data_IF_329599634219
#
_entry.id   IF_329599634219
#
_cell.length_a   1.000
_cell.length_b   1.000
_cell.length_c   1.000
_cell.angle_alpha   90.00
_cell.angle_beta   90.00
_cell.angle_gamma   90.00
#
_symmetry.space_group_name_H-M   'P 1'
#
loop_
_entity.id
_entity.type
_entity.pdbx_description
1 polymer ?
#
# COMPACT_ATOMS: atom_id res chain seq x y z
N UNK A 1 -21.16 87.77 6.14
CA UNK A 1 -22.00 86.56 7.64
C UNK A 1 -22.03 85.63 8.21
N UNK A 2 -21.59 84.93 8.91
CA UNK A 2 -21.74 83.44 9.41
C UNK A 2 -22.62 82.92 8.69
N UNK A 3 -22.02 81.25 8.18
CA UNK A 3 -21.93 80.00 8.96
C UNK A 3 -21.76 78.52 8.01
N UNK A 4 -20.60 77.70 8.09
CA UNK A 4 -20.42 77.08 9.14
C UNK A 4 -19.61 75.97 8.66
N UNK A 5 -19.24 74.93 9.47
CA UNK A 5 -18.28 74.17 9.05
C UNK A 5 -18.81 72.45 8.80
N UNK A 6 -18.47 71.87 7.87
CA UNK A 6 -18.32 70.49 7.82
C UNK A 6 -17.44 70.06 6.94
N UNK A 7 -16.22 69.27 7.53
CA UNK A 7 -15.58 67.73 7.17
C UNK A 7 -14.62 68.47 5.95
N UNK A 8 -13.44 68.72 5.52
CA UNK A 8 -12.52 68.26 6.07
C UNK A 8 -12.14 66.70 6.22
N UNK A 9 -12.96 65.87 6.30
CA UNK A 9 -13.05 64.30 6.36
C UNK A 9 -12.81 63.64 5.20
N UNK A 10 -13.21 63.89 3.71
CA UNK A 10 -13.56 63.14 2.60
C UNK A 10 -12.25 63.04 1.92
N UNK A 11 -11.30 63.58 2.15
CA UNK A 11 -10.43 63.67 1.39
C UNK A 11 -8.80 62.43 2.06
N UNK A 12 -9.03 62.41 2.88
CA UNK A 12 -8.41 61.29 4.24
C UNK A 12 -8.87 60.00 4.00
N UNK A 13 -9.87 59.37 3.25
CA UNK A 13 -10.42 57.96 3.34
C UNK A 13 -9.85 57.24 1.90
N UNK A 14 -9.01 57.96 1.13
CA UNK A 14 -8.83 57.20 -0.10
C UNK A 14 -7.56 56.44 -0.42
N UNK A 15 -6.59 56.49 0.48
CA UNK A 15 -4.99 55.99 0.25
C UNK A 15 -4.82 55.05 2.14
N UNK A 16 -5.36 54.47 2.03
CA UNK A 16 -5.37 53.22 3.27
C UNK A 16 -5.64 51.58 2.92
N UNK A 17 -5.91 51.24 1.58
CA UNK A 17 -5.54 49.72 1.04
C UNK A 17 -4.53 49.76 0.41
N UNK A 18 -3.42 49.62 0.36
CA UNK A 18 -2.01 49.34 -0.03
C UNK A 18 -1.26 49.03 1.14
N UNK A 19 -1.60 48.24 2.43
CA UNK A 19 -0.32 47.62 3.00
C UNK A 19 -0.26 46.37 2.23
N UNK A 20 1.34 46.34 2.11
CA UNK A 20 1.94 45.28 1.92
C UNK A 20 1.13 44.21 2.92
N UNK A 21 0.50 42.95 2.73
CA UNK A 21 0.86 41.86 3.70
C UNK A 21 1.81 41.56 3.75
N UNK A 22 2.46 41.93 4.69
CA UNK A 22 3.42 41.38 5.35
C UNK A 22 2.91 39.92 5.67
N UNK A 23 3.56 38.98 4.98
CA UNK A 23 4.05 37.78 5.76
C UNK A 23 4.51 37.84 6.60
N UNK A 24 3.31 37.45 7.75
CA UNK A 24 3.91 37.13 9.09
C UNK A 24 5.90 36.38 8.59
N UNK A 25 6.60 37.35 9.40
CA UNK A 25 7.88 36.07 9.38
C UNK A 25 7.53 35.77 10.85
N UNK A 26 6.44 34.70 10.50
CA UNK A 26 6.60 33.53 11.28
C UNK A 26 8.29 33.05 11.50
N UNK A 27 9.09 33.33 12.79
CA UNK A 27 9.67 32.61 13.09
C UNK A 27 10.08 31.52 12.38
N UNK A 28 10.98 31.75 11.55
CA UNK A 28 11.61 30.41 10.73
C UNK A 28 12.50 29.85 12.39
N UNK A 29 12.11 29.26 12.50
CA UNK A 29 12.99 28.32 13.61
C UNK A 29 13.42 27.24 12.35
N UNK A 30 14.54 27.50 12.02
CA UNK A 30 15.49 26.11 11.41
C UNK A 30 15.20 25.02 12.27
N UNK A 31 14.85 23.75 11.57
CA UNK A 31 14.81 22.92 12.22
C UNK A 31 15.69 22.54 13.40
N UNK A 32 15.74 21.25 14.43
CA UNK A 32 16.59 21.39 15.41
C UNK A 32 18.09 21.11 14.41
N UNK A 33 18.53 21.24 15.15
CA UNK A 33 20.30 20.76 14.75
C UNK A 33 20.19 19.43 13.72
N UNK A 34 20.37 18.78 12.82
CA UNK A 34 20.65 17.64 12.28
C UNK A 34 21.91 16.95 13.51
N UNK A 35 21.36 15.75 13.78
CA UNK A 35 21.91 15.04 14.39
C UNK A 35 23.11 15.14 14.95
N UNK A 36 23.59 16.24 16.34
CA UNK A 36 24.78 16.14 16.98
C UNK A 36 25.88 15.10 17.00
N UNK A 37 25.24 13.86 17.05
CA UNK A 37 26.38 13.17 17.31
C UNK A 37 26.73 12.60 15.93
N UNK A 38 26.27 12.68 15.01
CA UNK A 38 26.65 12.77 13.37
C UNK A 38 26.16 10.72 13.16
N UNK A 39 25.28 10.11 13.87
CA UNK A 39 25.34 8.56 13.96
C UNK A 39 23.84 8.96 12.93
N UNK A 40 23.78 7.71 11.77
CA UNK A 40 22.99 7.68 11.25
C UNK A 40 22.50 6.08 11.33
N UNK A 41 20.83 5.86 12.15
CA UNK A 41 20.36 4.58 12.30
C UNK A 41 19.68 4.31 11.14
N UNK A 42 19.02 3.31 10.61
CA UNK A 42 17.98 3.23 9.79
C UNK A 42 17.20 1.41 9.78
N UNK A 43 16.61 1.41 9.11
CA UNK A 43 16.06 -0.04 8.60
C UNK A 43 16.65 -0.71 7.53
N UNK A 44 17.26 -1.86 7.93
CA UNK A 44 17.85 -2.64 6.63
C UNK A 44 16.42 -3.01 5.67
N UNK A 45 16.65 -2.97 4.27
CA UNK A 45 15.23 -3.21 3.46
C UNK A 45 14.26 -4.75 3.47
N UNK A 46 12.87 -3.83 3.69
CA UNK A 46 11.90 -5.37 4.51
C UNK A 46 11.21 -5.35 2.83
N UNK A 47 10.78 -6.46 2.52
CA UNK A 47 9.62 -6.35 1.56
C UNK A 47 8.55 -5.91 2.27
N UNK A 48 7.85 -5.09 1.56
CA UNK A 48 6.64 -4.31 1.78
C UNK A 48 5.41 -4.73 2.08
N UNK A 49 5.50 -6.07 1.75
CA UNK A 49 4.56 -7.01 2.18
C UNK A 49 4.74 -8.62 2.46
N UNK A 50 4.32 -9.02 3.95
CA UNK A 50 4.76 -9.56 4.73
C UNK A 50 3.52 -10.79 5.12
N UNK A 51 3.68 -11.61 4.26
CA UNK A 51 2.39 -12.77 4.52
C UNK A 51 3.40 -13.83 5.31
N UNK A 52 2.61 -13.91 6.69
CA UNK A 52 3.22 -14.90 7.91
C UNK A 52 1.95 -16.19 7.82
N UNK A 53 2.70 -17.17 8.21
CA UNK A 53 1.80 -18.80 8.95
C UNK A 53 1.02 -18.29 9.87
N UNK A 54 -0.23 -18.76 9.87
CA UNK A 54 -1.21 -18.52 11.04
C UNK A 54 -1.23 -18.65 12.29
N UNK A 55 0.09 -19.53 12.84
CA UNK A 55 0.69 -19.73 13.88
C UNK A 55 2.32 -18.55 14.37
N UNK A 56 2.52 -17.31 13.53
CA UNK A 56 3.53 -17.09 13.76
C UNK A 56 2.82 -15.71 14.43
N UNK A 57 3.58 -15.90 15.46
CA UNK A 57 3.38 -14.36 16.69
C UNK A 57 4.16 -13.26 16.58
N UNK A 58 5.20 -13.05 15.86
CA UNK A 58 6.24 -12.38 15.95
C UNK A 58 6.80 -12.01 14.59
N UNK A 59 7.37 -10.45 14.25
CA UNK A 59 8.37 -10.34 12.64
C UNK A 59 9.61 -10.07 13.66
N UNK A 60 10.36 -9.59 12.66
CA UNK A 60 11.62 -8.98 13.21
C UNK A 60 12.70 -8.28 12.03
N UNK A 61 12.52 -6.75 12.65
CA UNK A 61 13.40 -5.76 11.88
C UNK A 61 14.69 -6.00 12.43
N UNK A 62 15.75 -5.32 11.23
CA UNK A 62 17.09 -5.39 11.16
C UNK A 62 17.33 -3.60 11.27
N UNK A 63 18.03 -3.14 12.24
CA UNK A 63 18.70 -1.70 12.05
C UNK A 63 20.16 -1.73 12.26
N UNK A 64 20.26 -0.91 11.15
CA UNK A 64 21.70 -0.85 11.15
C UNK A 64 22.18 0.54 11.45
N UNK A 65 23.08 0.69 11.80
CA UNK A 65 23.85 1.90 12.16
C UNK A 65 25.08 1.92 11.11
N UNK A 66 25.34 3.87 10.52
CA UNK A 66 27.23 4.18 10.07
C UNK A 66 28.37 3.68 10.95
N UNK A 67 28.41 4.12 12.36
CA UNK A 67 29.21 3.81 13.40
C UNK A 67 29.06 3.47 14.33
N UNK A 68 30.06 2.15 15.02
CA UNK A 68 29.81 1.33 15.89
C UNK A 68 29.56 2.19 17.15
N UNK A 69 28.69 1.69 18.30
CA UNK A 69 28.77 2.39 19.37
C UNK A 69 29.80 2.64 20.22
N UNK A 70 29.80 3.32 20.73
CA UNK A 70 31.30 3.23 22.27
C UNK A 70 31.27 2.98 23.69
N UNK A 71 29.63 2.85 23.44
CA UNK A 71 28.77 2.09 24.91
C UNK A 71 27.61 1.51 24.41
N UNK A 72 27.35 0.48 25.70
CA UNK A 72 26.06 0.12 24.72
C UNK A 72 24.79 1.00 24.92
N UNK A 73 23.93 1.30 23.66
CA UNK A 73 22.92 2.51 23.02
C UNK A 73 21.66 1.75 23.22
N UNK A 74 20.82 2.43 23.47
CA UNK A 74 18.94 2.27 22.87
C UNK A 74 18.82 3.57 22.37
N UNK A 75 18.12 2.98 21.31
CA UNK A 75 18.00 3.94 20.43
C UNK A 75 15.83 3.88 20.22
N UNK A 76 16.06 5.33 20.64
CA UNK A 76 14.18 5.07 20.34
C UNK A 76 13.54 4.59 19.22
N UNK A 77 12.33 3.84 19.82
CA UNK A 77 12.18 3.72 18.33
C UNK A 77 10.05 4.44 18.95
N UNK A 78 9.54 4.95 17.39
CA UNK A 78 8.27 4.92 17.40
C UNK A 78 7.60 4.26 16.28
N UNK A 79 6.20 3.87 16.50
CA UNK A 79 5.88 3.44 15.37
C UNK A 79 4.11 4.49 15.45
N UNK A 80 3.58 3.72 13.54
CA UNK A 80 2.08 4.36 13.59
C UNK A 80 1.53 3.00 13.00
N UNK A 81 0.10 2.72 13.47
CA UNK A 81 -1.00 1.82 12.78
C UNK A 81 -2.16 2.36 13.15
N UNK A 82 -3.21 1.91 12.23
CA UNK A 82 -4.05 2.11 12.25
C UNK A 82 -4.88 0.94 13.86
N UNK A 83 -4.18 0.27 13.97
CA UNK A 83 -4.80 -0.62 14.92
C UNK A 83 -3.55 -0.86 15.78
N UNK A 84 -3.18 0.10 16.65
CA UNK A 84 -2.05 -0.45 17.47
C UNK A 84 -1.97 -1.60 18.52
N UNK A 85 -3.04 -1.78 19.21
CA UNK A 85 -3.29 -2.80 19.64
C UNK A 85 -3.02 -4.24 19.25
N UNK A 86 -3.14 -4.23 17.94
CA UNK A 86 -2.53 -5.67 17.27
C UNK A 86 -1.58 -5.99 17.51
N UNK A 87 -0.20 -4.99 17.88
CA UNK A 87 1.10 -5.20 17.77
C UNK A 87 1.90 -4.80 19.47
N UNK A 88 2.84 -5.61 19.80
CA UNK A 88 3.34 -5.17 20.46
C UNK A 88 4.89 -4.72 20.59
N UNK A 89 5.14 -3.66 19.83
CA UNK A 89 6.69 -3.10 19.50
C UNK A 89 7.25 -2.36 20.98
N UNK A 90 8.63 -2.62 20.92
CA UNK A 90 9.55 -2.44 21.66
C UNK A 90 9.15 -0.75 21.62
N UNK A 91 9.97 0.24 22.37
CA UNK A 91 10.36 1.11 23.10
C UNK A 91 11.68 1.83 22.42
N UNK A 92 12.15 0.83 21.93
CA UNK A 92 13.94 1.05 21.47
C UNK A 92 14.21 -0.48 20.83
N UNK A 93 15.61 -0.12 20.07
CA UNK A 93 16.19 -1.19 19.54
C UNK A 93 17.88 -0.72 20.61
N UNK A 94 18.39 -1.54 21.29
CA UNK A 94 19.56 -2.04 21.92
C UNK A 94 20.77 -2.49 20.96
N UNK A 95 21.80 -1.52 20.75
CA UNK A 95 23.26 -1.89 19.80
C UNK A 95 24.33 -1.94 20.94
N UNK A 96 24.61 -3.02 21.22
CA UNK A 96 25.41 -3.42 22.02
C UNK A 96 27.15 -2.54 21.53
N UNK A 97 27.54 -2.17 22.73
CA UNK A 97 28.90 -1.44 22.30
C UNK A 97 29.76 -2.34 21.28
N UNK A 98 29.99 -1.34 20.27
CA UNK A 98 30.94 -2.41 18.83
C UNK A 98 30.47 -2.67 17.98
N UNK A 99 29.03 -2.85 17.92
CA UNK A 99 28.01 -3.76 17.26
C UNK A 99 27.35 -2.25 16.21
N UNK A 100 27.25 -3.35 15.18
CA UNK A 100 26.72 -1.95 14.20
C UNK A 100 25.07 -2.35 13.68
N UNK A 101 24.20 -3.91 14.17
CA UNK A 101 23.07 -3.95 13.52
C UNK A 101 22.39 -4.32 15.14
N UNK A 102 20.83 -4.31 15.16
CA UNK A 102 20.22 -4.53 16.18
C UNK A 102 18.88 -5.17 15.73
N UNK A 103 18.20 -6.15 15.98
CA UNK A 103 17.16 -6.98 15.85
C UNK A 103 16.56 -6.62 16.71
N UNK A 104 15.22 -5.75 16.00
CA UNK A 104 13.90 -5.34 16.59
C UNK A 104 12.69 -6.57 16.29
N UNK A 105 12.14 -6.95 17.47
CA UNK A 105 11.15 -8.36 17.51
C UNK A 105 10.29 -7.49 17.82
N UNK A 106 8.58 -7.22 16.94
CA UNK A 106 7.38 -6.99 17.03
C UNK A 106 6.64 -8.21 17.02
N UNK A 107 5.77 -8.22 18.75
CA UNK A 107 4.83 -8.78 19.07
C UNK A 107 3.67 -9.30 18.36
N UNK A 108 3.12 -9.86 17.85
CA UNK A 108 1.97 -9.93 17.18
C UNK A 108 1.02 -10.57 18.82
N UNK A 109 -0.34 -9.69 19.11
CA UNK A 109 -1.24 -9.72 20.44
C UNK A 109 -2.65 -10.62 19.95
N UNK A 110 -3.40 -10.93 20.53
CA UNK A 110 -4.75 -11.93 20.33
C UNK A 110 -5.64 -10.79 19.61
N UNK A 111 -5.41 -9.61 19.30
CA UNK A 111 -6.09 -8.59 18.38
C UNK A 111 -5.89 -8.53 17.26
N UNK A 112 -4.77 -8.88 16.78
CA UNK A 112 -4.85 -9.50 15.39
C UNK A 112 -5.48 -10.45 14.65
N UNK A 113 -6.19 -10.63 14.05
CA UNK A 113 -6.77 -11.26 13.03
C UNK A 113 -6.68 -11.87 11.81
N UNK A 114 -6.83 -12.87 11.66
CA UNK A 114 -6.30 -13.55 10.78
C UNK A 114 -6.76 -13.54 9.30
N UNK A 115 -6.12 -13.61 8.29
CA UNK A 115 -6.50 -13.06 6.83
C UNK A 115 -6.48 -11.30 7.05
N UNK A 116 -6.63 -10.58 7.97
CA UNK A 116 -6.75 -9.49 7.78
C UNK A 116 -5.45 -8.33 7.75
N UNK A 117 -5.25 -7.40 6.52
CA UNK A 117 -3.78 -6.67 6.59
C UNK A 117 -3.97 -5.71 7.30
N UNK A 118 -2.11 -5.45 8.15
CA UNK A 118 -2.37 -4.43 8.98
C UNK A 118 -1.08 -3.43 8.21
N UNK A 119 -1.08 -2.56 7.99
CA UNK A 119 -0.18 -1.68 8.04
C UNK A 119 1.04 -1.03 9.38
N UNK A 120 2.09 -1.32 8.81
CA UNK A 120 2.79 -0.90 10.30
C UNK A 120 3.93 0.20 10.04
N UNK A 121 3.95 1.19 10.34
CA UNK A 121 5.32 2.05 9.87
C UNK A 121 5.93 1.91 11.20
N UNK A 122 7.57 1.59 11.24
CA UNK A 122 8.16 1.86 12.11
C UNK A 122 9.16 3.21 11.88
N UNK A 123 9.86 3.69 12.84
CA UNK A 123 10.93 4.90 12.55
C UNK A 123 11.78 5.00 13.83
N UNK A 124 12.80 4.92 13.49
CA UNK A 124 13.89 5.79 14.29
C UNK A 124 13.75 7.40 14.93
N UNK A 125 13.58 7.43 16.23
CA UNK A 125 13.88 8.70 16.44
C UNK A 125 14.70 9.86 15.73
N UNK A 126 14.09 10.77 15.72
CA UNK A 126 14.87 11.65 14.66
C UNK A 126 16.55 12.35 15.15
N UNK A 127 16.32 12.34 16.80
CA UNK A 127 17.82 12.89 16.55
C UNK A 127 19.24 11.53 16.55
N UNK A 128 18.78 10.31 15.83
CA UNK A 128 19.76 9.16 15.56
C UNK A 128 19.46 8.79 14.37
N UNK A 129 18.44 10.24 13.17
CA UNK A 129 19.00 10.45 11.85
C UNK A 129 19.63 11.49 11.35
N UNK A 130 19.91 11.03 10.20
CA UNK A 130 20.74 12.33 9.58
C UNK A 130 19.44 12.50 7.79
N UNK A 131 18.59 13.52 8.61
CA UNK A 131 17.32 13.54 7.25
C UNK A 131 18.13 14.85 6.40
N UNK A 132 19.44 15.47 6.02
CA UNK A 132 19.74 16.40 4.99
C UNK A 132 21.08 15.53 4.04
N UNK A 133 21.43 14.34 4.28
CA UNK A 133 22.05 13.72 3.66
C UNK A 133 21.52 12.38 2.41
N UNK A 134 21.82 13.17 1.53
CA UNK A 134 21.60 11.88 0.10
C UNK A 134 22.15 10.57 0.46
N UNK A 135 20.37 9.81 0.55
CA UNK A 135 20.93 8.36 1.41
C UNK A 135 20.06 7.30 0.60
N UNK A 136 20.18 6.21 0.15
CA UNK A 136 19.24 5.12 -0.65
C UNK A 136 19.51 4.36 0.85
N UNK A 137 18.94 4.53 2.08
CA UNK A 137 18.88 4.18 3.59
C UNK A 137 17.69 4.71 4.25
N UNK A 138 16.83 3.94 4.92
CA UNK A 138 15.47 5.34 5.21
C UNK A 138 15.39 4.82 6.85
N UNK A 139 15.35 5.90 7.49
CA UNK A 139 15.15 5.59 9.28
C UNK A 139 13.83 5.04 9.64
N UNK A 140 13.32 4.59 8.31
CA UNK A 140 11.44 4.11 8.62
C UNK A 140 11.34 2.96 7.58
N UNK A 141 11.01 1.90 8.18
CA UNK A 141 10.05 1.00 7.21
C UNK A 141 8.79 1.05 7.14
N UNK A 142 8.16 0.68 6.13
CA UNK A 142 6.42 0.85 6.08
C UNK A 142 6.10 -1.03 5.27
N UNK A 143 5.83 -1.11 6.41
CA UNK A 143 5.24 -3.34 5.59
C UNK A 143 3.87 -3.36 6.22
N UNK A 144 3.17 -3.94 5.40
CA UNK A 144 2.05 -4.50 5.41
C UNK A 144 1.93 -5.92 5.67
N UNK A 145 1.58 -6.45 7.18
CA UNK A 145 1.82 -7.91 7.38
C UNK A 145 0.18 -8.28 7.21
N UNK A 146 0.00 -9.53 7.24
CA UNK A 146 -1.16 -10.52 7.14
C UNK A 146 -0.86 -12.04 7.75
N UNK A 147 -1.75 -12.61 8.77
CA UNK A 147 -1.12 -14.25 8.94
C UNK A 147 -2.33 -14.75 8.12
N UNK A 148 -1.82 -15.80 7.20
CA UNK A 148 -2.40 -16.65 6.06
C UNK A 148 -1.66 -18.07 6.26
N UNK A 149 -2.70 -18.68 5.56
CA UNK A 149 -2.17 -20.10 5.51
C UNK A 149 -2.70 -20.65 3.80
N UNK A 150 -2.16 -19.38 2.49
CA UNK A 150 -2.48 -19.59 1.81
C UNK A 150 -1.35 -20.68 1.09
N UNK A 151 -1.80 -21.44 0.56
CA UNK A 151 -0.64 -22.65 -0.29
C UNK A 151 -0.55 -22.32 -1.89
N UNK A 152 0.45 -22.55 -2.42
CA UNK A 152 0.74 -22.59 -3.98
C UNK A 152 -0.17 -24.00 -4.62
N UNK A 153 -0.89 -24.55 -4.89
CA UNK A 153 -1.50 -25.34 -5.60
C UNK A 153 -1.24 -25.49 -7.00
N UNK A 154 -0.99 -24.58 -7.95
CA UNK A 154 -0.36 -24.73 -9.25
C UNK A 154 -0.10 -23.36 -9.71
N UNK A 155 0.90 -23.32 -10.99
CA UNK A 155 1.62 -22.49 -11.44
C UNK A 155 0.61 -22.69 -12.81
N UNK A 156 0.04 -21.41 -13.66
CA UNK A 156 -0.79 -21.49 -14.50
C UNK A 156 -0.68 -19.61 -15.07
N UNK A 157 -1.55 -19.75 -16.34
CA UNK A 157 -1.30 -18.99 -17.19
C UNK A 157 -2.71 -18.21 -17.14
N UNK A 158 -2.65 -16.91 -16.47
CA UNK A 158 -3.79 -15.75 -16.55
C UNK A 158 -3.91 -15.00 -17.37
N UNK A 159 -5.17 -14.86 -18.34
CA UNK A 159 -5.30 -13.91 -19.80
C UNK A 159 -6.33 -13.87 -19.53
N UNK A 160 -6.11 -11.96 -20.17
CA UNK A 160 -7.28 -11.13 -19.84
C UNK A 160 -7.27 -10.86 -21.18
N UNK A 161 -8.38 -10.60 -21.95
CA UNK A 161 -8.72 -10.63 -23.54
C UNK A 161 -9.48 -9.42 -23.35
N UNK A 162 -9.56 -8.76 -24.50
CA UNK A 162 -10.35 -7.81 -25.10
C UNK A 162 -10.05 -6.10 -25.22
N UNK A 163 -10.84 -5.21 -25.70
CA UNK A 163 -10.38 -3.83 -26.27
C UNK A 163 -10.16 -3.38 -24.40
N UNK A 164 -9.83 -3.82 -23.34
CA UNK A 164 -9.40 -3.06 -22.09
C UNK A 164 -8.28 -3.44 -22.05
N UNK A 165 -6.96 -3.94 -23.02
CA UNK A 165 -5.36 -4.09 -22.82
C UNK A 165 -5.33 -2.66 -22.16
N UNK A 166 -5.76 -1.19 -22.15
CA UNK A 166 -5.52 -0.09 -22.57
C UNK A 166 -5.33 0.48 -20.98
N UNK A 167 -6.13 -0.40 -20.10
CA UNK A 167 -6.62 -0.05 -18.59
C UNK A 167 -5.76 -0.66 -17.80
N UNK A 168 -5.22 -1.86 -18.06
CA UNK A 168 -4.57 -2.66 -17.32
C UNK A 168 -3.10 -3.12 -18.01
N UNK A 169 -2.15 -1.95 -17.69
CA UNK A 169 -0.74 -2.41 -17.86
C UNK A 169 0.19 -3.47 -17.50
N UNK A 170 -0.04 -4.67 -18.47
CA UNK A 170 1.21 -5.84 -17.75
C UNK A 170 2.33 -5.58 -18.54
N UNK A 171 2.57 -4.19 -19.39
CA UNK A 171 3.55 -3.95 -20.19
C UNK A 171 3.68 -4.24 -21.50
N UNK A 172 4.61 -4.25 -22.16
CA UNK A 172 4.32 -4.32 -24.21
C UNK A 172 5.72 -5.96 -23.68
N UNK A 173 5.76 -6.71 -24.67
CA UNK A 173 6.09 -7.78 -24.89
C UNK A 173 7.58 -7.40 -25.66
N UNK A 174 8.57 -7.84 -26.26
CA UNK A 174 10.10 -8.01 -27.04
C UNK A 174 9.70 -7.32 -27.99
N UNK A 175 8.56 -7.52 -28.87
CA UNK A 175 7.80 -7.05 -30.05
C UNK A 175 7.18 -5.64 -29.74
N UNK A 176 6.91 -4.68 -28.58
CA UNK A 176 6.42 -3.89 -28.83
C UNK A 176 4.46 -3.91 -28.70
N UNK A 177 4.20 -5.25 -27.94
CA UNK A 177 2.54 -5.15 -28.35
C UNK A 177 1.87 -5.62 -27.11
N UNK A 178 0.95 -5.30 -26.44
CA UNK A 178 0.38 -5.55 -25.24
C UNK A 178 0.58 -7.20 -24.71
N UNK A 179 0.78 -7.10 -23.31
CA UNK A 179 0.86 -8.29 -22.90
C UNK A 179 -0.18 -9.05 -22.76
N UNK A 180 -0.93 -10.03 -23.47
CA UNK A 180 -2.41 -10.40 -22.70
C UNK A 180 -2.59 -11.08 -21.68
N UNK A 181 -1.53 -11.26 -21.31
CA UNK A 181 -1.31 -12.56 -20.27
C UNK A 181 -0.01 -12.98 -19.16
N UNK A 182 -0.04 -13.32 -18.25
CA UNK A 182 1.50 -13.88 -17.22
C UNK A 182 1.30 -14.93 -16.56
N UNK A 183 2.13 -15.23 -15.99
CA UNK A 183 2.02 -16.53 -15.35
C UNK A 183 1.64 -16.47 -13.73
N UNK A 184 1.05 -16.87 -13.26
CA UNK A 184 0.20 -16.94 -11.70
C UNK A 184 0.22 -18.17 -11.23
N UNK A 185 0.19 -17.63 -9.47
CA UNK A 185 -0.13 -19.03 -8.77
C UNK A 185 -1.47 -18.99 -8.30
N UNK A 186 -2.51 -19.86 -8.80
CA UNK A 186 -3.43 -20.32 -7.89
C UNK A 186 -3.00 -21.32 -6.43
N UNK A 187 -3.58 -20.28 -5.46
CA UNK A 187 -3.20 -20.64 -4.20
C UNK A 187 -4.79 -20.72 -3.43
N UNK A 188 -4.54 -21.63 -2.17
CA UNK A 188 -5.92 -22.25 -1.69
C UNK A 188 -5.35 -22.33 -0.15
N UNK A 189 -6.27 -21.99 1.05
CA UNK A 189 -6.31 -21.51 1.95
C UNK A 189 -7.49 -23.12 2.52
N UNK A 190 -6.63 -23.68 3.49
CA UNK A 190 -7.58 -24.84 3.78
C UNK A 190 -8.77 -24.21 5.30
N UNK A 191 -8.49 -22.87 5.52
CA UNK A 191 -8.96 -22.36 6.68
C UNK A 191 -10.25 -21.85 6.23
N UNK A 192 -10.02 -21.25 5.39
CA UNK A 192 -11.07 -20.49 4.37
C UNK A 192 -11.93 -20.87 3.22
N UNK A 193 -11.25 -22.59 3.30
CA UNK A 193 -11.97 -23.26 2.37
C UNK A 193 -11.81 -22.74 0.76
N UNK A 194 -11.08 -22.04 0.46
CA UNK A 194 -10.72 -20.73 -0.36
C UNK A 194 -9.60 -21.03 -1.23
N UNK A 195 -9.61 -20.42 -2.77
CA UNK A 195 -8.79 -19.94 -3.56
C UNK A 195 -8.63 -18.84 -3.70
N UNK A 196 -7.45 -18.29 -4.62
CA UNK A 196 -7.53 -17.41 -4.25
C UNK A 196 -6.24 -16.89 -5.95
N UNK A 197 -6.47 -16.10 -6.49
CA UNK A 197 -5.10 -16.24 -8.10
C UNK A 197 -4.87 -14.16 -8.03
N UNK A 198 -3.11 -14.13 -7.43
CA UNK A 198 -3.04 -12.25 -8.54
C UNK A 198 -3.10 -12.10 -9.29
N UNK A 199 -4.09 -11.74 -10.41
CA UNK A 199 -3.20 -11.65 -11.96
C UNK A 199 -3.28 -10.30 -12.08
N UNK A 200 -2.95 -9.31 -11.36
CA UNK A 200 -2.91 -7.51 -11.48
C UNK A 200 -1.47 -8.05 -10.79
N UNK A 201 -0.63 -8.14 -9.63
CA UNK A 201 0.43 -8.22 -9.40
C UNK A 201 0.80 -7.40 -8.41
N UNK A 202 -0.76 -6.70 -7.54
CA UNK A 202 -0.42 -6.06 -6.62
C UNK A 202 -1.04 -6.23 -5.05
N UNK A 203 -1.14 -7.74 -5.37
CA UNK A 203 -1.66 -8.22 -3.45
C UNK A 203 -2.71 -8.03 -3.90
N UNK A 204 -3.81 -8.18 -5.17
CA UNK A 204 -5.28 -7.61 -5.41
C UNK A 204 -5.42 -9.07 -5.97
N UNK A 205 -6.28 -9.98 -4.95
CA UNK A 205 -6.69 -11.32 -4.93
C UNK A 205 -8.08 -11.40 -5.65
N UNK A 206 -8.35 -12.04 -7.21
CA UNK A 206 -9.79 -12.75 -7.56
C UNK A 206 -9.53 -14.09 -5.85
N UNK A 207 -10.42 -13.67 -5.33
CA UNK A 207 -10.73 -15.25 -4.41
C UNK A 207 -12.13 -15.48 -4.34
N UNK A 208 -12.24 -16.97 -4.53
CA UNK A 208 -13.27 -17.85 -5.35
C UNK A 208 -13.25 -18.88 -3.95
N UNK A 209 -14.34 -19.58 -4.20
CA UNK A 209 -14.77 -21.35 -3.97
C UNK A 209 -15.10 -22.15 -4.63
N UNK A 210 -14.79 -23.04 -4.39
CA UNK A 210 -15.41 -24.52 -5.45
C UNK A 210 -16.86 -24.94 -4.67
N UNK A 211 -18.27 -24.72 -5.54
CA UNK A 211 -19.13 -25.51 -5.45
C UNK A 211 -19.31 -26.66 -6.08
N UNK A 212 -18.81 -28.34 -5.70
CA UNK A 212 -18.35 -29.14 -6.33
C UNK A 212 -19.88 -30.31 -6.64
N UNK A 213 -20.75 -29.84 -5.48
CA UNK A 213 -22.17 -29.88 -5.59
C UNK A 213 -23.04 -29.48 -6.71
N UNK A 214 -22.72 -28.59 -7.53
CA UNK A 214 -23.10 -27.85 -8.98
C UNK A 214 -22.67 -28.72 -9.98
N UNK A 215 -23.29 -29.35 -10.72
CA UNK A 215 -23.30 -29.93 -12.08
C UNK A 215 -22.50 -29.16 -12.85
N UNK A 216 -22.03 -27.97 -12.75
CA UNK A 216 -21.06 -26.84 -13.63
C UNK A 216 -19.74 -26.50 -13.01
N UNK A 217 -19.73 -27.67 -11.99
CA UNK A 217 -18.62 -27.49 -10.51
C UNK A 217 -18.20 -25.68 -10.43
N UNK A 218 -19.37 -25.20 -9.94
CA UNK A 218 -19.68 -23.53 -9.79
C UNK A 218 -18.41 -23.10 -9.17
N UNK A 219 -17.81 -21.85 -9.58
CA UNK A 219 -16.94 -20.96 -8.97
C UNK A 219 -18.02 -20.15 -8.12
N UNK A 220 -18.14 -20.11 -6.83
CA UNK A 220 -18.57 -18.97 -6.37
C UNK A 220 -17.26 -17.93 -5.98
N UNK A 221 -17.26 -16.81 -6.34
CA UNK A 221 -16.79 -15.68 -6.29
C UNK A 221 -16.53 -15.22 -4.87
N UNK A 222 -15.48 -14.77 -4.18
CA UNK A 222 -15.39 -14.64 -2.28
C UNK A 222 -15.22 -12.74 -2.62
N UNK A 223 -16.14 -12.41 -2.98
CA UNK A 223 -16.22 -10.72 -2.70
C UNK A 223 -17.30 -10.40 -1.70
N UNK A 224 -15.95 -9.19 -0.88
CA UNK A 224 -16.71 -8.17 -0.16
C UNK A 224 -18.00 -7.88 0.29
N UNK A 225 -17.88 -6.84 -1.05
CA UNK A 225 -19.48 -6.16 -1.08
C UNK A 225 -19.52 -5.94 -2.69
N UNK A 226 -20.83 -5.52 -3.11
CA UNK A 226 -21.19 -5.44 -4.97
C UNK A 226 -20.45 -6.56 -6.07
N UNK A 227 -19.62 -7.68 -5.89
CA UNK A 227 -19.16 -8.18 -6.71
C UNK A 227 -17.92 -7.47 -7.64
N UNK A 228 -17.32 -6.23 -6.65
CA UNK A 228 -16.49 -5.44 -7.63
C UNK A 228 -14.99 -5.95 -6.66
N UNK A 229 -14.00 -6.28 -7.35
CA UNK A 229 -12.22 -6.20 -7.38
C UNK A 229 -11.32 -4.95 -7.50
N UNK A 230 -11.01 -4.33 -6.76
CA UNK A 230 -10.06 -3.37 -6.96
C UNK A 230 -8.51 -4.35 -7.17
N UNK A 231 -8.17 -3.42 -9.04
CA UNK A 231 -7.03 -4.14 -9.35
C UNK A 231 -5.80 -3.52 -8.93
N UNK A 232 -5.86 -2.44 -8.51
CA UNK A 232 -4.69 -2.02 -8.27
C UNK A 232 -3.74 -0.73 -9.30
N UNK A 233 -4.66 -1.22 -10.78
CA UNK A 233 -4.04 -0.06 -11.55
C UNK A 233 -5.07 1.01 -11.40
N UNK A 234 -3.82 2.39 -12.24
CA UNK A 234 -4.46 3.62 -12.49
C UNK A 234 -4.94 3.98 -13.24
N UNK A 235 -5.65 4.83 -13.90
CA UNK A 235 -6.21 5.32 -15.19
C UNK A 235 -6.14 6.56 -15.05
N UNK A 236 -4.88 7.15 -16.22
CA UNK A 236 -5.64 8.73 -16.60
C UNK A 236 -6.55 8.89 -17.21
N UNK A 237 -7.93 9.53 -16.59
CA UNK A 237 -8.71 9.92 -17.07
C UNK A 237 -8.42 11.44 -18.15
N UNK A 238 -8.72 11.39 -18.96
CA UNK A 238 -8.22 12.76 -19.61
C UNK A 238 -9.50 13.70 -19.78
N UNK A 239 -10.45 12.92 -19.44
CA UNK A 239 -11.94 13.74 -19.11
C UNK A 239 -12.16 14.59 -17.75
N UNK A 240 -11.48 13.92 -16.93
CA UNK A 240 -11.85 14.32 -15.24
C UNK A 240 -10.31 14.97 -14.96
N UNK A 241 -9.39 14.79 -15.58
CA UNK A 241 -7.62 15.29 -15.53
C UNK A 241 -6.98 14.60 -14.18
N UNK A 242 -7.61 13.49 -14.10
CA UNK A 242 -7.17 12.54 -12.41
C UNK A 242 -6.60 11.65 -13.10
N UNK A 243 -5.88 10.66 -12.11
CA UNK A 243 -5.77 9.30 -12.23
C UNK A 243 -7.11 8.87 -11.21
N UNK A 244 -7.70 7.76 -11.93
CA UNK A 244 -8.59 7.08 -11.47
C UNK A 244 -8.45 5.78 -11.17
N UNK A 245 -9.07 4.69 -9.80
CA UNK A 245 -8.59 3.25 -9.88
C UNK A 245 -9.19 2.69 -10.79
N UNK A 246 -8.69 1.51 -11.57
CA UNK A 246 -9.61 0.66 -12.21
C UNK A 246 -10.07 -0.26 -11.39
N UNK A 247 -11.61 -0.58 -11.68
CA UNK A 247 -12.31 -1.63 -11.20
C UNK A 247 -12.40 -3.15 -11.57
N UNK A 248 -12.62 -4.30 -11.56
CA UNK A 248 -13.40 -5.26 -12.31
C UNK A 248 -14.43 -6.00 -11.55
N UNK A 249 -15.35 -5.46 -12.00
CA UNK A 249 -16.76 -5.84 -11.34
C UNK A 249 -17.44 -7.54 -11.66
N UNK A 250 -18.09 -7.96 -11.35
CA UNK A 250 -18.23 -10.05 -12.09
C UNK A 250 -19.58 -9.78 -12.79
N UNK A 251 -19.45 -10.02 -14.11
CA UNK A 251 -20.59 -9.35 -14.84
C UNK A 251 -21.36 -10.59 -15.13
N UNK A 252 -20.64 -12.02 -15.20
CA UNK A 252 -21.56 -12.79 -15.44
C UNK A 252 -21.72 -14.05 -14.25
N UNK A 253 -21.91 -15.62 -14.42
CA UNK A 253 -21.25 -16.28 -13.67
C UNK A 253 -20.30 -17.21 -13.88
N UNK A 254 -18.80 -17.10 -12.72
CA UNK A 254 -18.00 -17.53 -13.56
C UNK A 254 -18.16 -19.35 -13.12
N UNK A 255 -17.12 -19.64 -13.62
CA UNK A 255 -16.89 -21.26 -14.36
C UNK A 255 -15.69 -22.16 -14.52
N UNK A 256 -15.58 -23.42 -14.24
CA UNK A 256 -14.41 -24.01 -13.89
C UNK A 256 -14.68 -25.35 -15.51
N UNK A 257 -13.87 -25.34 -16.60
CA UNK A 257 -14.14 -26.32 -17.29
C UNK A 257 -12.73 -27.26 -17.00
N UNK A 258 -13.70 -28.62 -16.55
CA UNK A 258 -12.32 -29.84 -15.76
C UNK A 258 -11.40 -30.47 -17.02
N UNK A 259 -12.20 -30.81 -18.22
CA UNK A 259 -11.16 -31.16 -19.23
C UNK A 259 -10.41 -30.13 -19.64
N UNK A 260 -10.17 -29.07 -19.92
CA UNK A 260 -9.18 -28.05 -20.16
C UNK A 260 -8.46 -27.60 -18.89
N UNK A 261 -8.94 -27.51 -17.84
CA UNK A 261 -8.27 -26.95 -16.82
C UNK A 261 -8.27 -25.39 -16.50
N UNK A 262 -9.54 -24.79 -16.93
CA UNK A 262 -9.62 -23.59 -17.21
C UNK A 262 -11.01 -23.36 -16.32
N UNK A 263 -10.09 -21.96 -15.35
CA UNK A 263 -11.41 -21.11 -14.34
C UNK A 263 -11.68 -20.02 -15.57
N UNK A 264 -12.75 -19.52 -15.72
CA UNK A 264 -12.94 -18.59 -16.44
C UNK A 264 -13.81 -17.52 -15.55
N UNK A 265 -13.46 -15.89 -15.71
CA UNK A 265 -13.99 -14.81 -14.65
C UNK A 265 -14.86 -14.08 -15.54
N UNK A 266 -15.78 -13.73 -15.35
CA UNK A 266 -16.61 -12.46 -16.92
C UNK A 266 -16.29 -11.51 -15.52
N UNK A 267 -15.79 -10.67 -16.32
CA UNK A 267 -15.80 -9.61 -15.62
C UNK A 267 -15.78 -7.54 -16.44
N UNK A 268 -17.07 -7.01 -16.16
CA UNK A 268 -16.91 -5.79 -16.95
C UNK A 268 -15.49 -4.78 -16.02
N UNK A 269 -14.43 -4.09 -15.93
CA UNK A 269 -13.82 -3.52 -15.97
C UNK A 269 -14.33 -2.19 -16.13
N UNK A 270 -14.05 -1.54 -15.42
CA UNK A 270 -14.42 0.04 -15.09
C UNK A 270 -13.72 1.05 -14.31
N UNK A 271 -13.25 2.60 -14.46
CA UNK A 271 -13.25 3.60 -14.17
C UNK A 271 -14.14 4.76 -13.97
N UNK A 272 -14.21 5.28 -12.53
CA UNK A 272 -15.30 6.46 -12.52
C UNK A 272 -16.67 5.98 -12.54
N UNK A 273 -17.08 4.91 -12.76
CA UNK A 273 -18.42 4.46 -12.72
C UNK A 273 -18.88 4.51 -14.66
N UNK A 274 -18.02 4.66 -15.63
CA UNK A 274 -17.56 3.98 -16.53
C UNK A 274 -17.28 2.66 -16.92
N UNK A 275 -18.14 2.15 -17.67
CA UNK A 275 -17.74 0.77 -18.14
C UNK A 275 -17.15 0.86 -19.27
N UNK A 276 -16.00 0.08 -19.15
CA UNK A 276 -15.19 -0.14 -20.58
C UNK A 276 -15.37 -1.50 -21.61
N UNK A 277 -16.06 -2.31 -21.22
CA UNK A 277 -16.50 -3.85 -21.50
C UNK A 277 -16.81 -4.78 -20.79
N UNK A 278 -17.00 -5.93 -21.50
CA UNK A 278 -16.65 -6.98 -20.76
C UNK A 278 -15.79 -8.19 -21.25
N UNK A 279 -15.13 -8.86 -20.34
CA UNK A 279 -14.10 -10.00 -20.61
C UNK A 279 -14.45 -11.31 -20.29
N UNK A 280 -14.07 -11.70 -20.34
CA UNK A 280 -13.92 -13.48 -19.90
C UNK A 280 -12.56 -13.57 -19.39
N UNK A 281 -12.12 -13.08 -18.33
CA UNK A 281 -10.57 -13.68 -18.14
C UNK A 281 -10.68 -15.10 -18.07
N UNK A 282 -9.49 -15.91 -18.20
CA UNK A 282 -9.10 -17.03 -17.71
C UNK A 282 -7.81 -17.72 -17.11
N UNK A 283 -7.91 -18.29 -15.36
CA UNK A 283 -7.07 -18.97 -15.96
C UNK A 283 -6.46 -20.80 -16.20
N UNK A 284 -5.78 -20.83 -16.58
CA UNK A 284 -5.72 -22.38 -17.22
C UNK A 284 -4.09 -22.80 -16.65
N UNK A 285 -4.17 -24.46 -16.01
CA UNK A 285 -3.05 -24.89 -16.05
C UNK A 285 -3.02 -26.26 -16.08
#
# INVERSE_FOLDING_TARGET
MKKMNFNRYILYLGMAALLPVSCNDGKYSPGDESNYLGVNVYFEEAEPYQSLPLDANEITFILERDDAPREDENVPLHFDCAFPDAFEVPESAFFPRGVLTSEVTVYFTESMQDFKEYRLSLYVDEAYTQQYIEQTTYPRVDVTIVREDYEVQRTGRYTCGGPMMDLIDWGVDGSGEPVTSRTVELEYSRTLDAYRIDPWGHGKYIGFTLDEDNEKNGIIPLVLDARIYVTGDMYYSTEDGAEVEVLATVSGEPTFNSNRRTYTFPFTYGYSGKDAGDNNDTFTY
#
